data_IF_738671076995
#
_entry.id   IF_738671076995
#
_cell.length_a   1.000
_cell.length_b   1.000
_cell.length_c   1.000
_cell.angle_alpha   90.00
_cell.angle_beta   90.00
_cell.angle_gamma   90.00
#
_symmetry.space_group_name_H-M   'P 1'
#
loop_
_entity.id
_entity.type
_entity.pdbx_description
1 polymer ?
#
# COMPACT_ATOMS: atom_id res chain seq x y z
N UNK A 1 -36.62 -45.43 28.14
CA UNK A 1 -35.05 -45.65 27.72
C UNK A 1 -34.79 -44.00 27.02
N UNK A 2 -34.86 -42.87 27.67
CA UNK A 2 -34.82 -41.66 27.01
C UNK A 2 -33.16 -41.40 26.93
N UNK A 3 -32.69 -40.74 25.82
CA UNK A 3 -31.12 -40.84 25.81
C UNK A 3 -31.22 -39.05 25.70
N UNK A 4 -30.92 -38.25 26.91
CA UNK A 4 -30.40 -36.65 26.68
C UNK A 4 -29.25 -36.37 25.55
N UNK A 5 -30.02 -35.58 24.69
CA UNK A 5 -29.44 -34.62 24.30
C UNK A 5 -28.57 -34.13 24.68
N UNK A 6 -26.50 -34.24 24.27
CA UNK A 6 -25.80 -33.33 24.68
C UNK A 6 -25.51 -31.93 24.99
N UNK A 7 -25.36 -30.82 26.02
CA UNK A 7 -25.89 -29.96 26.15
C UNK A 7 -25.11 -28.60 24.59
N UNK A 8 -25.62 -28.17 24.59
CA UNK A 8 -24.46 -27.30 23.31
C UNK A 8 -24.04 -26.54 23.97
N UNK A 9 -22.63 -26.47 23.24
CA UNK A 9 -21.39 -25.68 23.36
C UNK A 9 -21.72 -24.41 24.21
N UNK A 10 -21.77 -23.49 24.98
CA UNK A 10 -22.01 -22.65 25.51
C UNK A 10 -21.66 -21.49 23.89
N UNK A 11 -22.58 -20.86 23.76
CA UNK A 11 -21.79 -19.73 22.69
C UNK A 11 -20.41 -18.63 23.01
N UNK A 12 -19.57 -18.85 22.21
CA UNK A 12 -18.24 -18.27 22.17
C UNK A 12 -18.42 -16.81 22.56
N UNK A 13 -18.17 -16.49 23.82
CA UNK A 13 -17.98 -15.18 24.80
C UNK A 13 -17.81 -13.97 23.65
N UNK A 14 -18.34 -12.94 23.07
CA UNK A 14 -17.58 -12.07 21.68
C UNK A 14 -16.56 -11.53 22.82
N UNK A 15 -14.82 -12.00 22.17
CA UNK A 15 -14.03 -11.39 22.24
C UNK A 15 -14.22 -9.66 21.98
N UNK A 16 -14.03 -9.11 23.02
CA UNK A 16 -13.74 -7.72 22.64
C UNK A 16 -12.48 -6.89 22.03
N UNK A 17 -12.85 -6.67 21.18
CA UNK A 17 -11.42 -6.07 20.49
C UNK A 17 -10.91 -4.61 21.67
N UNK A 18 -9.54 -4.70 21.84
CA UNK A 18 -8.83 -3.73 22.72
C UNK A 18 -9.48 -2.33 22.19
N UNK A 19 -9.56 -1.19 22.72
CA UNK A 19 -9.76 0.21 22.00
C UNK A 19 -8.98 0.77 21.91
N UNK A 20 -7.51 0.75 21.90
CA UNK A 20 -6.32 0.95 20.92
C UNK A 20 -6.22 0.47 20.25
N UNK A 21 -7.22 -0.29 19.66
CA UNK A 21 -6.99 -1.33 18.14
C UNK A 21 -7.64 -0.61 17.14
N UNK A 22 -9.50 -0.73 18.10
CA UNK A 22 -10.38 0.35 17.09
C UNK A 22 -9.72 1.87 17.29
N UNK A 23 -9.21 2.37 17.89
CA UNK A 23 -8.81 3.66 17.37
C UNK A 23 -7.50 3.89 16.51
N UNK A 24 -6.94 2.95 16.21
CA UNK A 24 -6.00 3.11 15.53
C UNK A 24 -6.69 2.57 13.97
N UNK A 25 -7.67 1.87 13.82
CA UNK A 25 -8.53 1.66 12.72
C UNK A 25 -8.56 2.81 12.53
N UNK A 26 -9.32 3.87 13.32
CA UNK A 26 -10.30 4.35 13.26
C UNK A 26 -9.47 5.97 12.88
N UNK A 27 -8.52 6.01 13.53
CA UNK A 27 -7.40 7.17 12.76
C UNK A 27 -7.24 6.70 11.42
N UNK A 28 -7.21 5.82 10.82
CA UNK A 28 -6.36 5.60 9.79
C UNK A 28 -7.86 5.72 8.64
N UNK A 29 -9.36 5.25 9.36
CA UNK A 29 -10.40 5.52 8.04
C UNK A 29 -10.28 7.13 7.99
N UNK A 30 -9.92 8.04 8.80
CA UNK A 30 -10.12 9.07 8.88
C UNK A 30 -9.10 9.81 7.89
N UNK A 31 -8.31 9.38 8.35
CA UNK A 31 -6.97 10.24 7.00
C UNK A 31 -7.18 9.93 5.81
N UNK A 32 -8.02 8.45 5.47
CA UNK A 32 -8.36 7.92 4.32
C UNK A 32 -9.45 8.73 3.79
N UNK A 33 -10.69 9.02 4.44
CA UNK A 33 -12.05 9.82 4.23
C UNK A 33 -11.57 11.27 3.96
N UNK A 34 -10.20 11.77 4.83
CA UNK A 34 -9.99 13.26 4.41
C UNK A 34 -9.10 13.26 2.91
N UNK A 35 -8.13 12.29 2.86
CA UNK A 35 -7.57 12.50 1.64
C UNK A 35 -8.40 12.29 0.17
N UNK A 36 -9.49 10.92 0.54
CA UNK A 36 -10.64 11.11 -0.35
C UNK A 36 -11.27 12.66 -0.76
N UNK A 37 -11.84 13.25 0.52
CA UNK A 37 -12.61 14.37 0.52
C UNK A 37 -11.53 15.49 -0.39
N UNK A 38 -10.32 15.22 0.25
CA UNK A 38 -9.80 16.14 -0.33
C UNK A 38 -9.75 16.30 -2.27
N UNK A 39 -9.29 15.00 -2.76
CA UNK A 39 -9.33 14.64 -3.94
C UNK A 39 -10.89 15.00 -4.60
N UNK A 40 -11.76 14.64 -4.15
CA UNK A 40 -13.37 14.73 -4.17
C UNK A 40 -13.36 16.56 -5.05
N UNK A 41 -13.26 17.19 -3.46
CA UNK A 41 -13.34 18.60 -3.67
C UNK A 41 -12.82 19.37 -4.60
N UNK A 42 -11.38 18.89 -5.12
CA UNK A 42 -10.95 19.28 -6.20
C UNK A 42 -10.96 19.12 -7.86
N UNK A 43 -11.45 17.58 -7.68
CA UNK A 43 -12.04 17.31 -9.00
C UNK A 43 -13.81 17.73 -9.40
N UNK A 44 -14.52 17.77 -8.42
CA UNK A 44 -15.85 18.10 -7.98
C UNK A 44 -15.35 19.92 -8.58
N UNK A 45 -14.68 21.01 -7.84
CA UNK A 45 -13.93 21.70 -8.35
C UNK A 45 -13.70 22.36 -9.64
N UNK A 46 -13.26 21.30 -10.30
CA UNK A 46 -12.96 21.58 -11.82
C UNK A 46 -13.78 21.00 -12.66
N UNK A 47 -14.83 20.19 -12.30
CA UNK A 47 -15.77 19.77 -12.94
C UNK A 47 -17.22 21.09 -12.96
N UNK A 48 -17.33 21.45 -12.02
CA UNK A 48 -18.44 22.74 -11.55
C UNK A 48 -17.82 23.93 -12.29
N UNK A 49 -16.34 24.44 -11.94
CA UNK A 49 -16.09 25.40 -13.03
C UNK A 49 -15.26 25.14 -13.79
N UNK A 50 -15.40 26.10 -14.92
CA UNK A 50 -14.40 26.32 -16.08
C UNK A 50 -13.99 27.22 -15.64
N UNK A 51 -12.75 27.66 -14.69
CA UNK A 51 -11.76 28.37 -14.48
C UNK A 51 -11.51 28.87 -15.58
N UNK A 52 -11.00 29.99 -16.12
CA UNK A 52 -9.86 30.25 -17.34
C UNK A 52 -8.65 30.35 -16.27
N UNK A 53 -7.75 29.33 -16.91
CA UNK A 53 -6.55 28.52 -16.30
C UNK A 53 -5.42 29.91 -15.83
N UNK A 54 -5.17 30.31 -14.61
CA UNK A 54 -4.45 31.12 -13.89
C UNK A 54 -3.22 30.81 -13.73
N UNK A 55 -2.11 31.58 -12.97
CA UNK A 55 -1.25 31.02 -12.57
C UNK A 55 -1.94 30.98 -11.34
N UNK A 56 -3.01 31.51 -10.49
CA UNK A 56 -3.26 31.19 -9.45
C UNK A 56 -3.90 30.07 -9.13
N UNK A 57 -4.71 29.26 -10.32
CA UNK A 57 -5.70 28.26 -10.67
C UNK A 57 -5.04 27.92 -11.71
N UNK A 58 -4.06 26.66 -11.35
CA UNK A 58 -3.52 26.24 -12.68
C UNK A 58 -4.52 25.08 -13.64
N UNK A 59 -6.09 24.94 -12.80
CA UNK A 59 -6.73 24.01 -13.56
C UNK A 59 -6.60 22.39 -13.37
N UNK A 60 -6.91 21.95 -14.19
CA UNK A 60 -6.70 20.01 -13.90
C UNK A 60 -5.27 19.75 -12.87
N UNK A 61 -5.40 19.37 -12.19
CA UNK A 61 -4.22 18.18 -11.19
C UNK A 61 -3.43 18.31 -12.35
N UNK A 62 -2.46 18.20 -12.49
CA UNK A 62 -0.90 17.75 -13.31
C UNK A 62 -1.25 16.28 -12.94
N UNK A 63 -0.69 15.36 -14.07
CA UNK A 63 -0.53 14.32 -14.22
C UNK A 63 0.04 13.23 -12.57
N UNK A 64 1.08 13.77 -12.17
CA UNK A 64 2.33 13.91 -11.00
C UNK A 64 1.48 13.94 -9.74
N UNK A 65 0.67 15.16 -10.24
CA UNK A 65 -0.27 15.49 -8.42
C UNK A 65 -1.74 14.23 -8.52
N UNK A 66 -2.00 14.22 -9.37
CA UNK A 66 -3.11 12.99 -9.29
C UNK A 66 -2.65 11.41 -8.80
N UNK A 67 -1.44 11.27 -9.77
CA UNK A 67 -0.53 10.23 -9.37
C UNK A 67 -0.01 9.72 -7.76
N UNK A 68 0.08 10.90 -7.40
CA UNK A 68 0.72 11.33 -5.67
C UNK A 68 -0.56 10.91 -5.31
N UNK A 69 -1.32 12.05 -5.48
CA UNK A 69 -3.04 11.34 -4.25
C UNK A 69 -3.71 10.02 -4.57
N UNK A 70 -3.43 9.73 -5.64
CA UNK A 70 -3.79 8.54 -5.83
C UNK A 70 -2.69 7.15 -4.97
N UNK A 71 -1.95 7.23 -5.18
CA UNK A 71 -0.74 6.40 -3.93
C UNK A 71 -0.93 6.97 -2.74
N UNK A 72 -0.96 8.00 -2.23
CA UNK A 72 -1.15 8.19 -0.99
C UNK A 72 -2.76 7.59 -0.57
N UNK A 73 -3.75 7.98 -0.84
CA UNK A 73 -5.01 7.13 -1.19
C UNK A 73 -4.48 5.63 -0.85
N UNK A 74 -3.78 4.89 -1.80
CA UNK A 74 -3.21 3.32 -2.06
C UNK A 74 -2.73 3.12 -0.62
N UNK A 75 -1.73 3.82 -0.20
CA UNK A 75 -0.71 3.76 0.95
C UNK A 75 -1.99 3.74 2.20
N UNK A 76 -3.02 4.54 2.51
CA UNK A 76 -3.70 4.15 3.39
C UNK A 76 -4.55 2.96 3.32
N UNK A 77 -5.25 3.02 2.58
CA UNK A 77 -5.71 1.25 2.02
C UNK A 77 -5.03 0.30 2.61
N UNK A 78 -3.68 -0.24 1.91
CA UNK A 78 -2.57 -0.93 2.45
C UNK A 78 -2.64 -0.85 3.99
N UNK A 79 -2.20 0.31 4.34
CA UNK A 79 -1.86 0.48 6.03
C UNK A 79 -3.27 0.22 6.64
N UNK A 80 -4.58 0.27 6.23
CA UNK A 80 -5.42 0.13 6.93
C UNK A 80 -5.85 -1.68 6.86
N UNK A 81 -5.59 -2.71 5.86
CA UNK A 81 -5.21 -3.71 5.27
C UNK A 81 -4.38 -4.37 6.31
N UNK A 82 -3.00 -4.18 6.65
CA UNK A 82 -2.48 -4.72 7.87
C UNK A 82 -2.18 -4.19 9.41
N UNK A 83 -3.94 -3.62 9.62
CA UNK A 83 -4.53 -3.12 10.80
C UNK A 83 -5.54 -4.37 10.96
N UNK A 84 -6.33 -4.41 10.13
CA UNK A 84 -7.57 -5.51 9.82
C UNK A 84 -6.90 -7.07 9.68
N UNK A 85 -6.20 -7.20 9.06
CA UNK A 85 -5.41 -8.49 8.65
C UNK A 85 -3.75 -8.48 8.61
N UNK A 86 -3.40 -9.97 9.01
CA UNK A 86 -2.36 -9.87 9.00
C UNK A 86 -1.44 -10.44 7.56
N UNK A 87 -2.03 -10.03 6.55
CA UNK A 87 -2.25 -10.52 5.04
C UNK A 87 -1.21 -8.95 4.52
N UNK A 88 0.15 -9.39 4.24
CA UNK A 88 0.70 -8.36 3.69
C UNK A 88 1.24 -7.60 4.43
N UNK A 89 1.24 -8.19 6.06
CA UNK A 89 2.69 -7.33 6.47
C UNK A 89 3.93 -7.87 6.45
N UNK A 90 4.87 -7.30 5.62
CA UNK A 90 6.13 -8.38 5.90
C UNK A 90 7.02 -8.70 7.37
N UNK A 91 6.37 -8.00 8.01
CA UNK A 91 7.27 -8.74 9.45
C UNK A 91 6.14 -9.87 10.25
N UNK A 92 4.89 -9.89 9.36
CA UNK A 92 3.90 -11.33 9.88
C UNK A 92 4.26 -12.38 8.87
N UNK A 93 4.73 -12.23 7.65
CA UNK A 93 4.78 -12.71 6.77
C UNK A 93 6.34 -13.55 6.98
N UNK A 94 7.45 -12.86 7.71
CA UNK A 94 9.06 -13.29 7.96
C UNK A 94 8.15 -13.99 9.36
N UNK A 95 7.91 -13.92 10.20
CA UNK A 95 7.39 -14.85 11.30
C UNK A 95 6.99 -16.10 11.29
N UNK A 96 5.51 -16.01 10.22
CA UNK A 96 5.10 -17.47 9.75
C UNK A 96 5.97 -18.29 8.97
N UNK A 97 7.00 -17.54 8.15
CA UNK A 97 8.22 -18.26 7.62
C UNK A 97 8.61 -18.92 8.35
N UNK A 98 9.00 -19.17 9.87
CA UNK A 98 9.85 -19.38 11.13
C UNK A 98 8.64 -20.10 11.96
N UNK A 99 7.61 -19.82 11.64
CA UNK A 99 6.75 -20.59 12.65
C UNK A 99 5.76 -21.78 12.19
N UNK A 100 5.93 -22.75 11.52
CA UNK A 100 5.40 -24.03 10.85
C UNK A 100 3.60 -24.01 11.62
N UNK A 101 3.05 -22.86 12.10
CA UNK A 101 2.21 -22.80 12.56
C UNK A 101 0.90 -22.64 11.42
N UNK A 102 -0.31 -23.29 11.54
CA UNK A 102 -1.03 -22.74 10.19
C UNK A 102 -1.96 -21.79 9.85
N UNK A 103 -1.87 -21.30 8.85
CA UNK A 103 -2.10 -20.26 7.94
C UNK A 103 -3.37 -19.42 8.22
N UNK A 104 -3.57 -19.09 9.59
CA UNK A 104 -4.78 -18.42 10.38
C UNK A 104 -4.62 -17.05 10.66
N UNK A 105 -5.07 -16.34 9.75
CA UNK A 105 -4.79 -14.56 10.16
C UNK A 105 -5.39 -14.35 12.05
N UNK A 106 -4.35 -14.41 12.80
CA UNK A 106 -4.80 -14.04 13.95
C UNK A 106 -5.65 -12.99 14.45
N UNK A 107 -5.24 -11.85 13.85
CA UNK A 107 -5.99 -10.26 13.35
C UNK A 107 -7.47 -10.90 12.77
N UNK A 108 -7.09 -11.16 11.71
CA UNK A 108 -8.64 -11.30 10.65
C UNK A 108 -9.67 -12.03 12.12
N UNK A 109 -9.52 -12.85 12.55
CA UNK A 109 -10.08 -14.04 13.46
C UNK A 109 -10.79 -13.34 14.92
N UNK A 110 -9.83 -12.40 15.22
CA UNK A 110 -10.38 -11.31 16.27
C UNK A 110 -11.46 -10.24 16.33
N UNK A 111 -11.19 -9.81 15.00
CA UNK A 111 -12.31 -9.01 13.86
C UNK A 111 -13.10 -9.36 13.46
N UNK A 112 -13.52 -10.27 13.01
CA UNK A 112 -14.71 -11.91 12.60
C UNK A 112 -15.46 -11.72 14.12
N UNK A 113 -15.20 -12.19 15.33
CA UNK A 113 -15.04 -13.04 16.90
C UNK A 113 -15.35 -11.77 17.46
N UNK A 114 -15.49 -10.50 16.74
CA UNK A 114 -16.19 -8.77 17.71
C UNK A 114 -17.79 -8.46 17.26
N UNK A 115 -18.63 -8.61 17.82
CA UNK A 115 -20.01 -8.26 17.13
C UNK A 115 -19.69 -7.08 17.90
N UNK A 116 -20.20 -5.67 16.80
CA UNK A 116 -20.57 -4.70 16.76
C UNK A 116 -21.85 -4.01 17.16
N UNK A 117 -22.22 -4.32 18.37
CA UNK A 117 -24.04 -4.06 18.84
C UNK A 117 -23.77 -2.06 19.51
N UNK A 118 -25.36 -1.56 18.55
CA UNK A 118 -24.88 -0.16 19.03
C UNK A 118 -25.15 -0.05 20.30
N UNK A 119 -24.78 0.92 21.00
CA UNK A 119 -24.94 1.04 21.93
C UNK A 119 -25.96 1.64 23.06
N UNK A 120 -27.30 2.03 21.76
CA UNK A 120 -28.13 1.97 22.81
C UNK A 120 -29.23 1.34 22.11
N UNK A 121 -30.62 0.85 22.65
CA UNK A 121 -31.56 -0.19 22.00
C UNK A 121 -31.86 0.78 20.68
N UNK A 122 -31.75 0.62 19.43
CA UNK A 122 -32.42 1.60 18.24
C UNK A 122 -34.09 0.48 18.21
N UNK A 123 -35.07 1.23 18.29
CA UNK A 123 -35.93 0.48 17.62
C UNK A 123 -36.17 0.36 15.85
N UNK A 124 -36.14 -0.51 15.39
CA UNK A 124 -35.40 -1.57 14.17
C UNK A 124 -36.67 -0.46 13.14
N UNK A 125 -37.97 0.08 13.30
CA UNK A 125 -39.02 0.69 12.90
C UNK A 125 -38.69 2.52 12.95
N UNK A 126 -38.26 2.93 13.06
CA UNK A 126 -37.27 4.47 13.83
C UNK A 126 -36.15 4.98 12.38
N UNK A 127 -35.43 4.04 13.11
CA UNK A 127 -33.68 4.06 12.69
C UNK A 127 -33.54 3.88 11.83
N UNK A 128 -34.30 3.74 10.41
CA UNK A 128 -33.42 3.64 9.43
C UNK A 128 -31.80 3.51 8.73
N UNK A 129 -31.63 4.73 9.54
CA UNK A 129 -29.94 5.26 9.27
C UNK A 129 -28.94 4.25 9.74
N UNK A 130 -29.75 3.60 11.37
CA UNK A 130 -28.59 3.00 12.08
C UNK A 130 -28.17 1.62 11.33
N UNK A 131 -29.49 1.18 10.99
CA UNK A 131 -29.70 -0.12 9.65
C UNK A 131 -28.80 0.50 8.11
N UNK A 132 -29.01 1.42 8.56
CA UNK A 132 -27.68 1.67 6.69
C UNK A 132 -26.10 1.84 7.50
N UNK A 133 -26.13 2.09 8.44
CA UNK A 133 -24.28 2.27 8.89
C UNK A 133 -24.20 1.27 9.85
N UNK A 134 -24.61 0.34 9.57
CA UNK A 134 -24.27 -1.15 10.59
C UNK A 134 -24.65 -2.35 9.50
N UNK A 135 -25.42 -1.99 8.29
CA UNK A 135 -25.44 -2.81 7.32
C UNK A 135 -23.70 -3.04 6.85
N UNK A 136 -23.33 -4.69 6.38
CA UNK A 136 -22.60 -4.99 5.98
C UNK A 136 -22.33 -5.61 4.52
N UNK A 137 -23.86 -5.88 3.87
CA UNK A 137 -24.00 -5.91 2.66
C UNK A 137 -23.24 -5.07 1.70
N UNK A 138 -22.98 -5.73 0.72
CA UNK A 138 -22.09 -4.86 -0.23
C UNK A 138 -22.10 -3.93 -1.31
N UNK A 139 -21.99 -3.40 -1.78
CA UNK A 139 -22.73 -2.67 -2.77
C UNK A 139 -23.04 -3.20 -4.10
N UNK A 140 -23.96 -2.40 -4.67
CA UNK A 140 -24.54 -3.54 -5.96
C UNK A 140 -23.32 -4.09 -7.45
N UNK A 141 -22.66 -2.69 -7.11
CA UNK A 141 -21.86 -2.86 -8.50
C UNK A 141 -20.18 -4.08 -8.00
N UNK A 142 -20.47 -4.23 -6.61
CA UNK A 142 -18.98 -5.04 -6.04
C UNK A 142 -19.97 -6.67 -6.28
N UNK A 143 -20.94 -6.69 -5.83
CA UNK A 143 -21.80 -8.06 -5.95
C UNK A 143 -21.77 -8.65 -7.14
N UNK A 144 -21.69 -7.25 -8.38
CA UNK A 144 -21.98 -7.75 -9.62
C UNK A 144 -21.47 -8.42 -10.04
N UNK A 145 -20.07 -7.58 -9.68
CA UNK A 145 -18.53 -7.99 -10.17
C UNK A 145 -18.55 -9.26 -9.86
N UNK A 146 -18.38 -9.43 -8.40
CA UNK A 146 -18.28 -10.62 -8.07
C UNK A 146 -18.67 -12.08 -8.74
N UNK A 147 -20.31 -12.15 -8.78
CA UNK A 147 -20.54 -13.16 -9.42
C UNK A 147 -20.16 -13.25 -10.91
N UNK A 148 -19.66 -12.33 -11.74
CA UNK A 148 -19.65 -12.60 -12.70
C UNK A 148 -17.95 -13.00 -12.84
N UNK A 149 -17.46 -12.34 -12.08
CA UNK A 149 -15.79 -13.32 -11.29
C UNK A 149 -16.36 -14.62 -11.24
N UNK A 150 -16.77 -15.12 -10.37
CA UNK A 150 -17.52 -16.48 -10.15
C UNK A 150 -17.67 -16.81 -11.46
N UNK A 151 -18.53 -16.57 -11.94
CA UNK A 151 -18.75 -16.92 -13.32
C UNK A 151 -17.98 -17.44 -14.12
N UNK A 152 -16.74 -16.78 -13.90
CA UNK A 152 -15.61 -16.43 -14.97
C UNK A 152 -14.49 -17.62 -14.34
N UNK A 153 -14.97 -17.99 -13.74
CA UNK A 153 -13.81 -18.72 -12.59
C UNK A 153 -13.88 -20.31 -13.72
N UNK A 154 -12.57 -21.10 -14.08
CA UNK A 154 -12.57 -22.00 -14.83
C UNK A 154 -13.02 -22.93 -13.50
N UNK A 155 -13.65 -24.22 -14.13
CA UNK A 155 -14.46 -25.36 -13.22
C UNK A 155 -13.54 -25.70 -12.20
N UNK A 156 -12.67 -26.20 -12.94
CA UNK A 156 -11.17 -26.46 -11.31
C UNK A 156 -11.02 -25.94 -10.48
N UNK A 157 -11.57 -24.89 -10.71
CA UNK A 157 -11.63 -23.65 -9.02
C UNK A 157 -12.75 -23.50 -8.58
N UNK A 158 -14.06 -24.15 -8.94
CA UNK A 158 -15.15 -24.18 -8.71
C UNK A 158 -15.05 -25.57 -7.63
N UNK A 159 -14.66 -26.21 -7.31
CA UNK A 159 -13.81 -27.85 -6.95
C UNK A 159 -12.75 -27.26 -5.87
N UNK A 160 -13.60 -27.51 -4.50
CA UNK A 160 -12.53 -26.97 -3.55
C UNK A 160 -11.47 -27.95 -3.15
N UNK A 161 -10.84 -28.67 -3.80
CA UNK A 161 -9.99 -29.34 -3.52
C UNK A 161 -9.13 -29.10 -4.52
N UNK A 162 -9.50 -29.05 -5.56
CA UNK A 162 -8.69 -28.52 -6.80
C UNK A 162 -8.08 -27.17 -6.59
N UNK A 163 -9.49 -26.32 -6.05
CA UNK A 163 -8.88 -24.97 -6.18
C UNK A 163 -7.53 -24.76 -4.58
N UNK A 164 -7.78 -25.53 -3.97
CA UNK A 164 -6.77 -25.19 -2.80
C UNK A 164 -5.20 -25.64 -2.97
N UNK A 165 -5.47 -26.96 -3.80
CA UNK A 165 -4.00 -27.55 -4.34
C UNK A 165 -3.73 -26.18 -5.70
N UNK A 166 -4.25 -25.91 -6.24
CA UNK A 166 -3.82 -24.50 -7.63
C UNK A 166 -3.56 -23.12 -6.49
N UNK A 167 -3.94 -22.96 -5.41
CA UNK A 167 -3.94 -22.19 -4.18
C UNK A 167 -2.32 -22.05 -3.96
N UNK A 168 -2.13 -23.31 -2.67
CA UNK A 168 -1.17 -23.57 -2.50
C UNK A 168 0.54 -23.97 -3.54
N UNK A 169 0.23 -24.34 -4.62
CA UNK A 169 0.96 -24.83 -5.59
C UNK A 169 1.41 -23.37 -6.36
N UNK A 170 0.54 -22.20 -6.46
CA UNK A 170 0.86 -21.05 -7.09
C UNK A 170 1.66 -20.13 -6.02
N UNK A 171 1.29 -20.38 -4.74
CA UNK A 171 1.76 -19.68 -3.35
C UNK A 171 3.05 -20.15 -3.42
N UNK A 172 3.61 -21.41 -3.82
CA UNK A 172 4.90 -22.35 -3.86
C UNK A 172 6.03 -21.24 -4.94
N UNK A 173 5.08 -20.89 -5.96
CA UNK A 173 5.62 -20.31 -6.88
C UNK A 173 5.89 -18.80 -6.29
N UNK A 174 5.36 -18.39 -5.98
CA UNK A 174 5.32 -16.80 -5.95
C UNK A 174 6.64 -16.93 -4.69
N UNK A 175 6.25 -17.53 -3.71
CA UNK A 175 7.72 -17.35 -2.69
C UNK A 175 8.93 -17.87 -3.49
N UNK A 176 8.69 -18.77 -4.03
CA UNK A 176 10.36 -19.12 -4.98
C UNK A 176 10.75 -17.88 -6.10
N UNK A 177 9.84 -17.19 -6.39
CA UNK A 177 10.04 -16.14 -7.20
C UNK A 177 10.43 -15.09 -6.74
N UNK A 178 9.85 -14.61 -5.36
CA UNK A 178 10.24 -13.85 -4.44
C UNK A 178 11.71 -13.97 -3.59
N UNK A 179 12.28 -15.31 -3.44
CA UNK A 179 13.41 -15.80 -2.91
C UNK A 179 14.62 -15.16 -3.87
N UNK A 180 14.21 -15.54 -4.92
CA UNK A 180 14.83 -15.50 -6.25
C UNK A 180 15.28 -14.31 -6.74
N UNK A 181 14.57 -13.37 -6.25
CA UNK A 181 14.50 -11.63 -6.71
C UNK A 181 15.10 -11.01 -5.72
N UNK A 182 14.87 -11.83 -4.53
CA UNK A 182 16.11 -11.09 -3.25
C UNK A 182 17.58 -11.77 -3.38
N UNK A 183 17.62 -12.92 -3.95
CA UNK A 183 18.81 -13.21 -4.16
C UNK A 183 19.98 -12.49 -4.96
N UNK A 184 18.87 -11.27 -5.98
CA UNK A 184 19.86 -11.26 -6.83
C UNK A 184 19.44 -9.58 -6.24
N UNK A 185 18.96 -8.98 -5.41
CA UNK A 185 19.23 -7.92 -5.16
C UNK A 185 20.34 -7.94 -3.68
N UNK A 186 20.64 -9.16 -3.35
CA UNK A 186 21.58 -9.02 -2.19
C UNK A 186 22.77 -9.22 -2.88
N UNK A 187 23.19 -9.26 -3.91
CA UNK A 187 24.25 -9.98 -4.67
C UNK A 187 24.45 -11.64 -4.49
N UNK A 188 25.26 -12.27 -5.41
CA UNK A 188 25.93 -13.30 -5.26
C UNK A 188 27.41 -13.44 -4.60
N UNK A 189 27.45 -12.27 -3.89
CA UNK A 189 28.63 -12.40 -3.05
C UNK A 189 28.63 -11.25 -1.14
N UNK A 190 26.95 -11.16 -1.40
CA UNK A 190 27.11 -9.97 -0.30
C UNK A 190 26.94 -8.72 -0.65
N UNK A 191 27.22 -8.33 -1.99
CA UNK A 191 27.23 -6.84 -2.30
C UNK A 191 25.70 -6.63 -2.65
N UNK A 192 25.44 -5.70 -1.86
CA UNK A 192 23.94 -4.81 -2.37
C UNK A 192 23.91 -4.38 -3.64
N UNK A 193 23.10 -4.74 -4.50
CA UNK A 193 23.06 -4.25 -5.67
C UNK A 193 22.73 -2.47 -5.49
N UNK A 194 23.35 -1.77 -6.06
CA UNK A 194 23.91 -0.57 -6.01
C UNK A 194 23.11 -0.02 -7.36
N UNK A 195 21.65 0.04 -7.82
CA UNK A 195 20.99 0.42 -8.72
C UNK A 195 21.15 1.87 -9.27
N UNK A 196 21.79 2.90 -8.17
CA UNK A 196 22.12 4.19 -8.50
C UNK A 196 23.56 4.19 -8.91
N UNK A 197 24.34 3.07 -8.55
CA UNK A 197 25.77 3.30 -9.16
C UNK A 197 25.69 2.99 -10.97
N UNK A 198 26.30 4.29 -11.19
CA UNK A 198 26.11 4.18 -12.78
C UNK A 198 25.75 3.34 -13.77
N UNK A 199 25.12 3.28 -14.49
CA UNK A 199 25.39 2.00 -15.61
C UNK A 199 26.07 3.11 -16.66
N UNK A 200 27.29 2.82 -16.72
CA UNK A 200 27.97 3.04 -17.74
C UNK A 200 28.00 1.91 -18.21
N UNK A 201 26.96 2.10 -19.51
CA UNK A 201 26.51 1.06 -20.92
C UNK A 201 28.08 1.31 -21.37
N UNK A 202 28.53 -0.12 -21.37
CA UNK A 202 29.34 -0.31 -22.17
C UNK A 202 29.49 -0.53 -23.54
N UNK A 203 29.37 1.18 -23.97
CA UNK A 203 29.39 1.03 -25.38
C UNK A 203 31.09 0.84 -26.14
N UNK A 204 31.65 -0.05 -26.03
CA UNK A 204 32.90 -0.48 -27.29
C UNK A 204 33.89 -0.63 -26.32
N UNK A 205 33.93 -2.64 -26.25
CA UNK A 205 35.48 -2.97 -26.36
C UNK A 205 36.42 -2.35 -27.27
N UNK A 206 37.47 -2.34 -26.65
CA UNK A 206 38.68 -1.90 -27.21
C UNK A 206 39.05 -0.11 -27.15
N UNK A 207 39.44 0.21 -26.51
CA UNK A 207 40.80 1.48 -25.61
C UNK A 207 39.96 1.80 -24.51
N UNK A 208 40.76 1.24 -22.93
CA UNK A 208 40.75 1.79 -22.22
C UNK A 208 42.03 1.21 -20.62
N UNK A 209 43.05 1.55 -21.36
CA UNK A 209 44.22 1.59 -20.66
C UNK A 209 45.20 3.03 -20.90
N UNK A 210 44.60 3.50 -19.34
CA UNK A 210 45.37 4.95 -19.01
C UNK A 210 44.69 6.21 -19.65
N UNK A 211 43.86 6.50 -18.11
CA UNK A 211 44.14 7.87 -17.69
C UNK A 211 43.69 7.92 -16.08
N UNK A 212 44.54 7.47 -15.32
CA UNK A 212 44.52 8.30 -13.60
C UNK A 212 44.58 9.65 -14.61
N UNK A 213 44.07 10.32 -14.44
CA UNK A 213 44.46 12.32 -14.75
C UNK A 213 45.04 12.44 -13.76
N UNK A 214 45.97 12.47 -13.24
CA UNK A 214 47.07 13.44 -12.66
C UNK A 214 46.26 14.93 -12.82
N UNK A 215 45.91 15.26 -11.40
CA UNK A 215 45.98 17.05 -11.42
C UNK A 215 45.95 17.79 -12.37
N UNK A 216 44.70 17.88 -13.10
CA UNK A 216 44.24 19.07 -13.71
C UNK A 216 43.36 20.02 -12.78
N UNK A 217 43.84 20.95 -11.86
CA UNK A 217 43.56 22.26 -11.21
C UNK A 217 42.41 22.86 -12.08
N UNK A 218 41.05 22.68 -11.15
CA UNK A 218 40.26 22.71 -12.09
C UNK A 218 40.42 24.84 -11.68
N UNK A 219 40.47 25.50 -12.98
CA UNK A 219 40.51 26.56 -12.78
C UNK A 219 39.72 27.28 -12.15
N UNK A 220 39.48 27.52 -10.57
CA UNK A 220 38.26 28.20 -9.94
C UNK A 220 38.06 29.73 -11.22
N UNK A 221 36.44 29.10 -11.26
CA UNK A 221 36.17 30.63 -11.75
C UNK A 221 36.05 31.53 -10.16
N UNK A 222 36.27 32.66 -11.23
CA UNK A 222 36.41 33.95 -10.35
C UNK A 222 34.52 34.23 -10.12
N UNK A 223 34.15 34.44 -8.49
CA UNK A 223 33.12 35.26 -8.23
C UNK A 223 32.91 36.39 -8.51
N UNK A 224 31.30 37.11 -8.55
CA UNK A 224 31.18 38.20 -9.10
C UNK A 224 31.39 39.15 -8.61
N UNK A 225 32.26 38.51 -7.05
CA UNK A 225 32.43 40.01 -6.25
C UNK A 225 34.20 40.39 -6.33
N UNK A 226 34.77 39.18 -6.55
CA UNK A 226 36.00 39.05 -7.34
C UNK A 226 36.33 39.66 -8.19
N UNK A 227 35.52 39.51 -9.83
CA UNK A 227 35.26 40.34 -10.74
C UNK A 227 35.01 41.64 -10.75
N UNK A 228 34.06 42.51 -9.75
CA UNK A 228 33.77 43.49 -9.01
C UNK A 228 34.79 43.95 -8.67
N UNK A 229 35.51 43.49 -7.84
CA UNK A 229 36.84 44.38 -7.35
C UNK A 229 38.57 44.15 -8.04
N UNK A 230 38.34 43.38 -9.26
CA UNK A 230 39.30 43.70 -10.49
C UNK A 230 38.97 44.67 -11.40
N UNK A 231 37.37 44.79 -11.59
CA UNK A 231 37.55 46.13 -12.47
C UNK A 231 37.62 47.41 -11.92
N UNK A 232 37.93 47.21 -10.63
CA UNK A 232 37.98 49.03 -9.58
C UNK A 232 39.25 49.06 -9.31
N UNK A 233 39.68 47.90 -9.00
CA UNK A 233 41.22 48.19 -8.01
C UNK A 233 42.49 47.59 -9.59
N UNK A 234 42.20 47.02 -10.72
CA UNK A 234 42.79 46.25 -11.94
C UNK A 234 43.67 45.37 -11.25
N UNK A 235 43.85 44.49 -9.59
CA UNK A 235 44.58 43.87 -9.54
C UNK A 235 43.58 42.47 -9.16
N UNK A 236 44.35 41.22 -9.56
CA UNK A 236 43.89 39.88 -9.68
C UNK A 236 43.42 39.15 -8.71
N UNK A 237 42.45 38.37 -8.42
CA UNK A 237 41.82 37.54 -6.85
C UNK A 237 43.24 36.56 -7.16
N UNK A 238 43.16 36.34 -5.74
CA UNK A 238 44.41 35.50 -5.28
C UNK A 238 43.90 33.49 -5.34
#
# INVERSE_FOLDING_TARGET
>A
MSQALPPLAPPHQPQSIAPNELDAVRLKLVQLIDSIQLLLSQVHYLSSTVPTPSTQHPGLLSYNELISRYNLILSHVAALGGLLSSVGDPREVERRYRSSEPRRDPKAEKWKGSLVVPAVSVEPAKDWVVGTLLRTKQTIEVEQYLSKLEESLPLAFKEEASRKRAMDEHQKLVEFASERILTFKDGENGEEWDWRARIEVDQDDEESEKMQVEDKVEKRRWTIQEVAAYQRTGKLPA
#
